data_IF_458371462169
#
_entry.id   IF_458371462169
#
_cell.length_a   1.000
_cell.length_b   1.000
_cell.length_c   1.000
_cell.angle_alpha   90.00
_cell.angle_beta   90.00
_cell.angle_gamma   90.00
#
_symmetry.space_group_name_H-M   'P 1'
#
loop_
_entity.id
_entity.type
_entity.pdbx_description
1 polymer ?
#
# COMPACT_ATOMS: atom_id res chain seq x y z
N UNK A 1 -9.75 6.86 2.87
CA UNK A 1 -9.54 7.19 4.27
C UNK A 1 -10.57 6.70 5.09
N UNK A 2 -11.65 7.07 5.21
CA UNK A 2 -12.71 7.03 6.14
C UNK A 2 -12.72 5.99 6.96
N UNK A 3 -12.78 4.91 6.05
CA UNK A 3 -12.56 3.59 6.39
C UNK A 3 -11.21 3.19 7.06
N UNK A 4 -10.37 3.35 6.78
CA UNK A 4 -8.92 3.64 8.16
C UNK A 4 -8.80 4.38 9.19
N UNK A 5 -10.04 5.42 9.71
CA UNK A 5 -10.16 6.04 10.25
C UNK A 5 -11.15 5.66 11.08
N UNK A 6 -12.15 4.99 10.57
CA UNK A 6 -13.04 4.09 11.54
C UNK A 6 -12.20 2.58 12.23
N UNK A 7 -11.49 2.30 11.24
CA UNK A 7 -10.65 0.90 11.98
C UNK A 7 -9.76 1.77 12.99
N UNK A 8 -8.87 2.64 12.81
CA UNK A 8 -8.36 3.01 13.47
C UNK A 8 -8.93 3.77 15.05
N UNK A 9 -10.38 4.35 15.17
CA UNK A 9 -11.23 4.92 15.77
C UNK A 9 -11.03 3.61 16.30
N UNK A 10 -11.95 2.68 16.45
CA UNK A 10 -12.37 1.01 16.81
C UNK A 10 -11.40 0.38 17.61
N UNK A 11 -10.34 0.38 16.71
CA UNK A 11 -9.43 -0.01 17.29
C UNK A 11 -8.49 0.18 18.93
N UNK A 12 -8.72 1.76 18.94
CA UNK A 12 -8.57 2.55 19.72
C UNK A 12 -9.56 2.58 21.02
N UNK A 13 -10.53 2.28 20.93
CA UNK A 13 -11.80 2.53 22.08
C UNK A 13 -12.40 1.16 21.85
N UNK A 14 -11.92 -0.13 21.42
CA UNK A 14 -12.69 -1.37 21.93
C UNK A 14 -11.51 -1.71 22.53
N UNK A 15 -11.39 -2.44 24.21
CA UNK A 15 -10.65 -2.77 24.94
C UNK A 15 -10.43 -4.92 24.51
N UNK A 16 -11.10 -5.13 24.12
CA UNK A 16 -10.66 -6.37 23.57
C UNK A 16 -9.71 -6.25 22.50
N UNK A 17 -9.77 -5.36 21.13
CA UNK A 17 -9.18 -5.60 20.51
C UNK A 17 -7.86 -4.68 20.92
N UNK A 18 -7.49 -4.22 21.35
CA UNK A 18 -6.70 -3.22 21.94
C UNK A 18 -5.40 -4.00 22.57
N UNK A 19 -6.07 -5.16 23.47
CA UNK A 19 -5.45 -6.27 23.99
C UNK A 19 -4.75 -7.06 22.96
N UNK A 20 -5.52 -7.40 21.76
CA UNK A 20 -4.31 -8.42 20.83
C UNK A 20 -4.24 -7.66 20.08
N UNK A 21 -3.88 -6.26 19.95
CA UNK A 21 -2.99 -5.30 18.55
C UNK A 21 -1.80 -5.33 19.06
N UNK A 22 -0.65 -6.03 17.94
CA UNK A 22 0.81 -5.73 18.09
C UNK A 22 1.34 -4.53 17.72
N UNK A 23 1.79 -4.06 18.05
CA UNK A 23 3.09 -3.12 17.46
C UNK A 23 3.20 -2.61 15.89
N UNK A 24 3.08 -3.60 15.06
CA UNK A 24 3.05 -4.01 13.56
C UNK A 24 2.11 -3.62 13.12
N UNK A 25 0.76 -3.90 13.64
CA UNK A 25 -0.60 -3.64 13.36
C UNK A 25 -0.81 -2.26 13.37
N UNK A 26 -0.41 -1.33 14.39
CA UNK A 26 -0.59 0.39 14.61
C UNK A 26 0.47 0.89 13.41
N UNK A 27 1.77 0.25 13.51
CA UNK A 27 2.71 0.64 12.29
C UNK A 27 2.46 0.51 11.18
N UNK A 28 1.55 -0.36 10.17
CA UNK A 28 0.61 -0.74 9.10
C UNK A 28 -0.58 0.56 9.14
N UNK A 29 -1.26 0.39 10.10
CA UNK A 29 -2.13 1.09 9.83
C UNK A 29 -1.92 2.74 9.63
N UNK A 30 -1.29 3.20 11.00
CA UNK A 30 -0.88 4.90 10.61
C UNK A 30 -0.21 4.95 9.13
N UNK A 31 0.80 4.34 8.73
CA UNK A 31 1.73 3.79 7.72
C UNK A 31 0.40 4.29 6.27
N UNK A 32 -0.56 3.31 6.21
CA UNK A 32 -1.65 3.10 5.14
C UNK A 32 -2.44 4.46 5.35
N UNK A 33 -2.75 5.01 6.45
CA UNK A 33 -3.65 5.84 7.06
C UNK A 33 -2.60 7.48 6.56
N UNK A 34 -1.57 7.65 6.92
CA UNK A 34 -1.05 9.01 6.13
C UNK A 34 -0.49 8.70 4.68
N UNK A 35 -0.02 7.73 3.97
CA UNK A 35 -0.37 7.18 2.57
C UNK A 35 -1.50 7.67 1.46
N UNK A 36 -2.80 7.01 2.05
CA UNK A 36 -3.89 7.78 1.59
C UNK A 36 -3.93 9.08 1.44
N UNK A 37 -4.15 9.92 2.87
CA UNK A 37 -3.81 10.78 3.16
C UNK A 37 -3.09 11.34 2.15
N UNK A 38 -1.54 11.42 1.89
CA UNK A 38 -0.59 12.09 1.04
C UNK A 38 -1.34 12.05 -0.08
N UNK A 39 -1.60 10.68 -0.35
CA UNK A 39 -2.18 10.50 -1.74
C UNK A 39 -3.19 11.36 -2.17
N UNK A 40 -4.60 11.66 -1.70
CA UNK A 40 -5.17 12.54 -1.31
C UNK A 40 -5.02 14.38 -1.72
N UNK A 41 -4.00 14.37 -1.04
CA UNK A 41 -3.15 15.72 -0.67
C UNK A 41 -3.02 15.94 -2.06
N UNK A 42 -2.29 15.23 -3.00
CA UNK A 42 -1.96 15.37 -4.18
C UNK A 42 -2.69 16.10 -5.35
N UNK A 43 -4.10 15.59 -5.10
CA UNK A 43 -5.20 16.26 -6.16
C UNK A 43 -4.80 17.41 -6.01
N UNK A 44 -4.51 18.15 -4.83
CA UNK A 44 -4.51 19.74 -4.59
C UNK A 44 -3.72 20.32 -5.79
N UNK A 45 -2.10 19.98 -5.75
CA UNK A 45 -1.46 19.98 -6.77
C UNK A 45 -1.07 19.55 -7.87
N UNK A 46 -2.04 18.34 -8.46
CA UNK A 46 -1.96 17.29 -9.58
C UNK A 46 -2.94 18.59 -10.53
N UNK A 47 -4.06 19.70 -9.65
CA UNK A 47 -5.36 20.28 -9.86
C UNK A 47 -4.33 21.54 -10.85
N UNK A 48 -3.70 21.44 -10.31
CA UNK A 48 -2.80 23.06 -10.98
C UNK A 48 -2.11 22.39 -12.46
N UNK A 49 -1.95 21.45 -12.63
CA UNK A 49 -0.75 20.75 -13.75
C UNK A 49 -1.48 19.50 -14.46
N UNK A 50 -2.85 20.23 -15.37
CA UNK A 50 -4.12 19.80 -16.12
C UNK A 50 -3.25 19.36 -17.12
N UNK A 51 -2.39 19.84 -17.75
CA UNK A 51 -1.43 19.24 -18.74
C UNK A 51 -1.32 17.88 -18.84
N UNK A 52 -1.06 17.10 -17.56
CA UNK A 52 -0.71 15.87 -17.13
C UNK A 52 1.12 15.66 -16.91
N UNK A 53 1.98 16.86 -17.11
CA UNK A 53 3.03 16.61 -17.14
C UNK A 53 3.67 15.90 -16.02
N UNK A 54 3.18 16.23 -14.90
CA UNK A 54 3.34 15.46 -13.66
C UNK A 54 3.34 14.46 -13.76
N UNK A 55 2.04 13.88 -13.84
CA UNK A 55 1.81 12.29 -14.32
C UNK A 55 2.56 11.38 -14.99
N UNK A 56 3.29 12.28 -15.94
CA UNK A 56 3.82 11.22 -16.97
C UNK A 56 5.25 11.14 -17.07
N UNK A 57 5.94 12.04 -15.93
CA UNK A 57 6.84 12.24 -15.05
C UNK A 57 6.95 11.20 -14.12
N UNK A 58 6.14 10.87 -13.18
CA UNK A 58 5.71 9.92 -12.57
C UNK A 58 5.56 8.77 -13.25
N UNK A 59 5.26 8.60 -13.77
CA UNK A 59 4.85 7.13 -14.68
C UNK A 59 6.08 6.82 -15.07
N UNK A 60 6.81 7.53 -16.19
CA UNK A 60 8.17 7.39 -16.73
C UNK A 60 9.47 7.33 -15.34
N UNK A 61 8.89 7.69 -13.93
CA UNK A 61 9.76 7.02 -13.30
C UNK A 61 9.16 5.57 -12.62
N UNK A 62 8.68 5.93 -12.69
CA UNK A 62 8.12 4.43 -12.26
C UNK A 62 8.27 3.04 -13.37
N UNK A 63 8.20 3.54 -14.84
CA UNK A 63 8.52 2.67 -15.67
C UNK A 63 10.48 2.01 -15.56
N UNK A 64 11.10 3.31 -15.69
CA UNK A 64 12.32 2.86 -15.33
C UNK A 64 12.90 2.01 -14.05
N UNK A 65 12.18 2.05 -12.90
CA UNK A 65 12.34 1.66 -11.70
C UNK A 65 12.06 0.11 -11.86
N UNK A 66 10.96 -0.08 -12.63
CA UNK A 66 10.59 -1.64 -12.94
C UNK A 66 10.94 -2.78 -14.07
N UNK A 67 11.77 -1.40 -15.09
CA UNK A 67 12.36 -1.88 -16.36
C UNK A 67 14.15 -2.21 -15.84
N UNK A 68 14.34 -1.64 -14.35
CA UNK A 68 15.30 -1.53 -14.40
C UNK A 68 16.47 -0.67 -14.88
N UNK A 69 15.62 0.45 -15.57
CA UNK A 69 16.37 1.58 -16.22
C UNK A 69 17.43 2.28 -15.53
N UNK A 70 18.60 3.24 -15.85
CA UNK A 70 19.48 4.53 -15.03
C UNK A 70 18.42 5.39 -14.88
N UNK A 71 18.61 6.58 -14.59
CA UNK A 71 18.67 8.15 -14.24
C UNK A 71 17.03 7.62 -14.26
N UNK A 72 15.94 7.18 -13.49
CA UNK A 72 14.51 7.25 -13.04
C UNK A 72 14.40 8.43 -12.11
N UNK A 73 15.72 8.62 -11.26
CA UNK A 73 15.33 9.42 -10.31
C UNK A 73 15.56 11.22 -10.68
N UNK A 74 15.53 11.18 -12.56
CA UNK A 74 15.72 12.93 -12.60
C UNK A 74 14.17 13.32 -13.16
N UNK A 75 13.26 12.26 -13.35
CA UNK A 75 11.87 12.45 -13.86
C UNK A 75 11.31 13.15 -12.72
N UNK A 76 11.83 12.60 -11.27
CA UNK A 76 10.77 13.26 -10.36
C UNK A 76 11.66 14.56 -9.18
N UNK A 77 12.91 14.55 -10.16
CA UNK A 77 13.98 16.08 -9.68
C UNK A 77 12.71 17.28 -9.65
N UNK A 78 12.22 17.63 -10.43
CA UNK A 78 11.11 19.28 -10.21
C UNK A 78 10.30 18.67 -9.81
N UNK A 79 9.68 18.05 -9.41
CA UNK A 79 8.03 17.21 -9.03
C UNK A 79 8.06 17.73 -7.55
N UNK A 80 7.14 18.21 -7.22
CA UNK A 80 6.11 18.95 -5.68
C UNK A 80 6.53 17.57 -4.67
N UNK A 81 7.26 18.41 -3.57
CA UNK A 81 7.45 17.85 -2.21
C UNK A 81 6.81 16.50 -2.13
N UNK A 82 5.47 17.15 -2.19
CA UNK A 82 4.33 15.68 -1.66
C UNK A 82 4.64 14.21 -2.43
N UNK A 83 4.34 14.28 -3.87
CA UNK A 83 4.90 13.43 -4.45
C UNK A 83 6.05 12.50 -3.82
N UNK A 84 7.18 12.89 -4.00
CA UNK A 84 8.46 12.34 -3.43
C UNK A 84 7.88 11.73 -2.08
N UNK A 85 7.27 12.37 -0.81
CA UNK A 85 7.10 11.71 0.42
C UNK A 85 6.32 10.85 0.18
N UNK A 86 4.88 10.77 -0.81
CA UNK A 86 4.22 9.77 -0.83
C UNK A 86 4.55 8.62 -1.54
N UNK A 87 6.03 8.44 -2.37
CA UNK A 87 6.39 8.14 -2.88
C UNK A 87 7.38 7.06 -1.97
N UNK A 88 7.89 7.65 -1.35
CA UNK A 88 9.34 7.15 -0.27
C UNK A 88 8.22 6.36 0.87
N UNK A 89 7.47 6.92 1.20
CA UNK A 89 6.09 5.93 2.41
C UNK A 89 5.85 4.93 1.63
N UNK A 90 5.17 4.75 0.64
CA UNK A 90 5.11 4.04 -0.26
C UNK A 90 5.66 3.03 -0.38
N UNK A 91 6.89 2.77 -0.96
CA UNK A 91 8.40 1.97 -1.16
C UNK A 91 8.24 1.26 0.31
N UNK A 92 8.64 2.62 1.52
CA UNK A 92 8.63 2.06 2.71
C UNK A 92 7.61 0.94 3.10
N UNK A 93 6.31 0.91 2.76
CA UNK A 93 5.16 -0.16 2.83
C UNK A 93 5.79 -1.62 2.39
N UNK A 94 6.29 -1.31 1.05
CA UNK A 94 6.64 -2.90 0.99
C UNK A 94 8.08 -3.62 1.34
N UNK A 95 8.66 -2.38 2.49
CA UNK A 95 9.58 -2.67 3.05
C UNK A 95 9.14 -3.75 4.23
N UNK A 96 8.03 -3.10 4.95
CA UNK A 96 7.25 -3.52 6.35
C UNK A 96 6.32 -4.64 6.13
N UNK A 97 6.37 -5.17 4.46
CA UNK A 97 5.23 -5.57 4.33
C UNK A 97 5.61 -6.95 4.60
N UNK A 98 6.39 -7.78 4.73
CA UNK A 98 6.72 -8.90 4.76
C UNK A 98 6.67 -9.74 6.11
N UNK A 99 6.65 -8.39 7.10
CA UNK A 99 6.77 -8.28 8.78
C UNK A 99 5.73 -7.75 9.38
N UNK A 100 4.49 -7.62 8.66
CA UNK A 100 2.94 -7.07 9.08
C UNK A 100 1.95 -8.01 8.33
N UNK A 101 0.69 -7.79 8.74
CA UNK A 101 -0.23 -7.82 8.70
C UNK A 101 -0.52 -8.09 7.14
N UNK A 102 -0.32 -7.00 6.65
CA UNK A 102 -0.37 -7.10 4.56
C UNK A 102 0.43 -8.22 3.74
N UNK A 103 1.01 -9.29 4.39
CA UNK A 103 1.13 -10.66 3.81
C UNK A 103 -0.39 -10.86 3.33
N UNK A 104 -1.18 -11.09 4.19
CA UNK A 104 -2.55 -11.50 3.52
C UNK A 104 -3.12 -11.15 2.07
N UNK A 105 -2.85 -10.19 1.80
CA UNK A 105 -2.67 -9.90 0.08
C UNK A 105 -2.18 -10.46 -0.89
N UNK A 106 -1.55 -11.32 -0.67
CA UNK A 106 -0.57 -11.85 -1.28
C UNK A 106 -1.88 -13.54 -1.55
N UNK A 107 -2.24 -13.59 -0.45
CA UNK A 107 -3.23 -15.24 -0.04
C UNK A 107 -4.76 -14.86 -0.67
N UNK A 108 -4.90 -13.86 -0.96
CA UNK A 108 -6.22 -13.56 -2.18
C UNK A 108 -7.03 -14.78 -2.71
N UNK A 109 -7.82 -15.30 -2.07
CA UNK A 109 -8.55 -16.33 -2.12
C UNK A 109 -9.43 -16.67 -4.03
N UNK A 110 -8.16 -15.56 -5.16
CA UNK A 110 -8.88 -15.72 -6.10
C UNK A 110 -9.18 -17.29 -6.44
N UNK A 111 -8.72 -18.02 -6.50
CA UNK A 111 -8.26 -19.81 -7.05
C UNK A 111 -9.76 -20.50 -6.51
N UNK A 112 -10.77 -19.56 -5.29
CA UNK A 112 -11.71 -20.36 -4.21
C UNK A 112 -12.69 -20.21 -5.34
N UNK A 113 -12.90 -19.52 -6.41
CA UNK A 113 -13.92 -19.11 -7.32
C UNK A 113 -14.10 -20.31 -8.58
N UNK A 114 -12.93 -21.02 -8.27
CA UNK A 114 -13.08 -22.30 -9.24
C UNK A 114 -12.84 -23.41 -8.73
N UNK A 115 -12.85 -23.19 -7.15
CA UNK A 115 -12.59 -24.79 -6.19
C UNK A 115 -13.65 -25.12 -6.15
N UNK A 116 -13.66 -26.52 -6.44
CA UNK A 116 -14.64 -27.64 -5.97
C UNK A 116 -15.30 -27.57 -4.64
N UNK A 117 -17.02 -27.59 -4.47
CA UNK A 117 -17.35 -27.23 -3.33
C UNK A 117 -16.35 -28.13 -1.94
N UNK A 118 -16.81 -29.32 -2.18
CA UNK A 118 -15.59 -30.38 -1.38
C UNK A 118 -14.16 -30.99 -2.25
N UNK A 119 -13.72 -31.00 -0.85
CA UNK A 119 -12.16 -31.39 -1.44
C UNK A 119 -12.01 -32.15 0.03
N UNK A 120 -11.58 -33.66 -0.48
CA UNK A 120 -10.81 -34.62 0.42
C UNK A 120 -9.55 -34.87 -0.10
N UNK A 121 -8.47 -35.05 1.26
CA UNK A 121 -7.52 -35.49 0.81
C UNK A 121 -7.24 -37.01 1.75
N UNK A 122 -6.45 -37.49 0.06
CA UNK A 122 -5.93 -38.60 0.41
C UNK A 122 -4.94 -39.14 1.47
N UNK A 123 -4.68 -40.37 2.72
CA UNK A 123 -3.48 -40.61 3.33
C UNK A 123 -2.25 -40.68 2.68
N UNK A 124 -2.02 -39.66 2.74
CA UNK A 124 0.06 -39.71 2.49
C UNK A 124 0.50 -41.00 3.05
N UNK A 125 0.33 -42.10 2.19
CA UNK A 125 0.78 -43.46 2.02
C UNK A 125 2.16 -43.11 1.66
N UNK A 126 3.54 -43.28 2.16
CA UNK A 126 4.88 -43.23 1.96
C UNK A 126 5.59 -44.14 0.53
#
# INVERSE_FOLDING_TARGET
FTGLLLLITRRLNNPRLREHTRFSDWLVLWMLFIQVSLGLSTLFVSAQHLDGGSMLNLSHWAQHIVTFQPNAADFIKDEHWLFKVHIWLGLSLFVVAPFSRLVHVLSAPIWYVFRPYQIVRSRFSR
#
